data_IF_821062112100
#
_entry.id   IF_821062112100
#
_cell.length_a   1.000
_cell.length_b   1.000
_cell.length_c   1.000
_cell.angle_alpha   90.00
_cell.angle_beta   90.00
_cell.angle_gamma   90.00
#
_symmetry.space_group_name_H-M   'P 1'
#
loop_
_entity.id
_entity.type
_entity.pdbx_description
1 polymer ?
#
# COMPACT_ATOMS: atom_id res chain seq x y z
N UNK A 1 -16.69 -12.01 2.71
CA UNK A 1 -16.55 -12.48 1.61
C UNK A 1 -16.79 -10.83 0.89
N UNK A 2 -15.85 -11.12 -0.69
CA UNK A 2 -15.57 -9.61 -1.12
C UNK A 2 -16.91 -8.77 -2.15
N UNK A 3 -17.41 -7.47 -1.51
CA UNK A 3 -18.08 -6.75 -2.11
C UNK A 3 -18.04 -5.93 -2.74
N UNK A 4 -18.77 -5.07 -3.85
CA UNK A 4 -18.65 -4.32 -4.35
C UNK A 4 -19.24 -2.92 -4.43
N UNK A 5 -18.81 -1.84 -4.25
CA UNK A 5 -19.31 -0.54 -4.07
C UNK A 5 -19.69 -0.02 -5.69
N UNK A 6 -21.10 0.72 -6.29
CA UNK A 6 -20.56 1.43 -7.35
C UNK A 6 -20.60 2.98 -6.71
N UNK A 7 -19.91 3.60 -6.92
CA UNK A 7 -19.40 5.13 -6.86
C UNK A 7 -19.32 5.75 -8.19
N UNK A 8 -20.63 5.18 -9.19
CA UNK A 8 -20.93 5.45 -9.88
C UNK A 8 -20.12 5.93 -11.55
N UNK A 9 -18.99 6.49 -11.19
CA UNK A 9 -17.79 6.33 -12.50
C UNK A 9 -16.17 5.71 -11.92
N UNK A 10 -16.70 4.82 -10.95
CA UNK A 10 -16.00 3.79 -10.25
C UNK A 10 -16.52 2.75 -9.43
N UNK A 11 -16.34 1.59 -9.96
CA UNK A 11 -16.66 0.47 -8.90
C UNK A 11 -15.72 -0.28 -8.04
N UNK A 12 -15.71 0.07 -6.78
CA UNK A 12 -14.53 -0.48 -5.99
C UNK A 12 -14.95 -1.88 -5.17
N UNK A 13 -13.95 -3.30 -5.56
CA UNK A 13 -14.22 -4.07 -4.64
C UNK A 13 -13.58 -4.10 -3.08
N UNK A 14 -13.89 -4.79 -2.53
CA UNK A 14 -13.57 -4.61 -1.26
C UNK A 14 -13.97 -5.77 -0.04
N UNK A 15 -13.28 -5.78 0.64
CA UNK A 15 -13.47 -7.07 1.90
C UNK A 15 -13.69 -5.97 3.57
N UNK A 16 -14.87 -6.81 4.00
CA UNK A 16 -14.74 -5.73 5.37
C UNK A 16 -15.19 -6.66 6.56
N UNK A 17 -14.05 -6.98 7.52
CA UNK A 17 -14.43 -7.21 8.60
C UNK A 17 -14.08 -6.85 10.17
N UNK A 18 -14.17 -7.49 11.32
CA UNK A 18 -14.62 -6.67 12.38
C UNK A 18 -15.29 -5.64 12.95
N UNK A 19 -15.13 -5.39 14.34
CA UNK A 19 -15.79 -3.70 14.38
C UNK A 19 -15.13 -3.14 15.47
N UNK A 20 -15.31 -1.65 15.58
CA UNK A 20 -14.94 -0.51 16.04
C UNK A 20 -14.35 0.50 15.29
N UNK A 21 -13.02 0.94 15.72
CA UNK A 21 -12.17 2.35 14.67
C UNK A 21 -12.15 1.97 13.71
N UNK A 22 -12.21 2.39 12.74
CA UNK A 22 -11.89 2.27 11.21
C UNK A 22 -10.88 2.18 10.66
N UNK A 23 -10.42 0.54 9.90
CA UNK A 23 -8.94 0.67 9.38
C UNK A 23 -8.87 0.35 8.07
N UNK A 24 -8.58 1.40 7.24
CA UNK A 24 -8.64 1.16 5.66
C UNK A 24 -6.86 0.36 5.26
N UNK A 25 -6.98 -0.80 4.39
CA UNK A 25 -5.99 -1.43 4.35
C UNK A 25 -5.23 -1.16 2.93
N UNK A 26 -4.00 -0.71 2.33
CA UNK A 26 -3.95 -0.06 0.78
C UNK A 26 -3.14 -0.56 0.74
N UNK A 27 -3.01 -1.88 -0.11
CA UNK A 27 -2.26 -2.74 -0.84
C UNK A 27 -1.16 -1.80 -2.06
N UNK A 28 0.36 -2.51 -2.49
CA UNK A 28 1.08 -1.97 -3.75
C UNK A 28 0.25 -2.22 -4.44
N UNK A 29 1.26 -1.86 -5.51
CA UNK A 29 1.25 -1.74 -6.82
C UNK A 29 1.88 -3.27 -7.58
N UNK A 30 2.54 -4.34 -6.86
CA UNK A 30 2.62 -5.03 -7.69
C UNK A 30 2.18 -6.07 -8.34
N UNK A 31 2.14 -6.60 -9.31
CA UNK A 31 1.13 -7.15 -10.20
C UNK A 31 0.41 -8.98 -9.67
N UNK A 32 -0.60 -8.83 -9.86
CA UNK A 32 -1.65 -9.25 -9.04
C UNK A 32 -1.90 -9.38 -7.28
N UNK A 33 -1.70 -8.01 -7.00
CA UNK A 33 -2.08 -7.60 -5.72
C UNK A 33 -3.52 -7.32 -5.35
N UNK A 34 -3.90 -7.63 -4.82
CA UNK A 34 -5.45 -7.22 -3.94
C UNK A 34 -4.93 -6.57 -2.75
N UNK A 35 -6.15 -5.94 -2.04
CA UNK A 35 -6.15 -5.95 -0.76
C UNK A 35 -6.04 -6.98 0.29
N UNK A 36 -6.55 -8.24 -0.05
CA UNK A 36 -6.69 -9.45 0.48
C UNK A 36 -5.44 -10.22 0.29
N UNK A 37 -4.61 -10.22 -1.00
CA UNK A 37 -3.50 -10.79 -1.30
C UNK A 37 -2.71 -10.13 -0.27
N UNK A 38 -2.39 -8.84 0.21
CA UNK A 38 -1.55 -8.34 1.02
C UNK A 38 -1.79 -8.10 2.26
N UNK A 39 -2.98 -7.96 2.77
CA UNK A 39 -3.03 -7.65 4.26
C UNK A 39 -4.22 -8.94 4.95
N UNK A 40 -4.32 -9.68 4.12
CA UNK A 40 -5.73 -11.27 4.63
C UNK A 40 -4.86 -11.78 5.96
N UNK A 41 -3.58 -11.76 5.96
CA UNK A 41 -3.31 -12.75 7.19
C UNK A 41 -2.97 -11.22 8.54
N UNK A 42 -2.92 -10.34 8.32
CA UNK A 42 -2.95 -9.62 9.72
C UNK A 42 -4.07 -9.34 10.11
N UNK A 43 -5.30 -9.55 9.25
CA UNK A 43 -6.78 -9.03 9.45
C UNK A 43 -7.23 -9.76 11.41
N UNK A 44 -6.99 -10.72 11.93
CA UNK A 44 -7.25 -11.76 12.78
C UNK A 44 -6.92 -10.77 13.69
N UNK A 45 -5.13 -10.43 13.65
CA UNK A 45 -4.73 -9.10 14.78
C UNK A 45 -5.90 -7.99 15.12
N UNK A 46 -6.55 -7.75 14.30
CA UNK A 46 -7.18 -6.25 13.92
C UNK A 46 -8.75 -6.40 14.00
N UNK A 47 -9.50 -7.51 15.01
CA UNK A 47 -10.38 -8.05 14.66
C UNK A 47 -11.41 -7.06 15.29
N UNK A 48 -10.55 -6.04 16.82
CA UNK A 48 -11.53 -5.33 17.47
C UNK A 48 -11.43 -3.90 16.39
N UNK A 49 -11.09 -4.01 15.42
CA UNK A 49 -11.39 -2.93 14.38
C UNK A 49 -12.27 -3.10 13.22
N UNK A 50 -13.13 -2.27 12.95
CA UNK A 50 -13.60 -2.06 11.21
C UNK A 50 -13.15 -1.78 10.22
N UNK A 51 -11.84 -3.19 9.39
CA UNK A 51 -11.45 -3.04 8.86
C UNK A 51 -11.78 -3.20 7.39
N UNK A 52 -11.14 -2.11 6.42
CA UNK A 52 -11.84 -2.12 5.13
C UNK A 52 -10.71 -2.59 4.16
N UNK A 53 -10.72 -3.41 3.22
CA UNK A 53 -9.57 -3.91 2.49
C UNK A 53 -9.90 -3.63 1.21
N UNK A 54 -10.05 -2.57 0.34
CA UNK A 54 -10.27 -2.37 -0.44
C UNK A 54 -9.31 -2.88 -1.69
N UNK A 55 -9.73 -3.55 -3.02
CA UNK A 55 -8.61 -3.54 -4.02
C UNK A 55 -8.97 -2.19 -5.21
N UNK A 56 -7.28 -1.68 -4.79
CA UNK A 56 -7.13 -0.45 -5.45
C UNK A 56 -7.66 0.01 -6.98
N UNK A 57 -8.47 0.48 -7.91
CA UNK A 57 -8.39 1.01 -9.06
C UNK A 57 -7.20 0.63 -9.82
N UNK A 58 -7.90 -0.35 -10.72
CA UNK A 58 -6.54 -0.92 -11.49
C UNK A 58 -6.65 -2.62 -10.69
N UNK A 59 -6.79 -2.91 -9.88
CA UNK A 59 -6.19 -4.07 -9.51
C UNK A 59 -7.52 -4.77 -8.79
N UNK A 60 -7.62 -6.58 -8.79
CA UNK A 60 -8.60 -7.32 -8.44
C UNK A 60 -9.76 -6.93 -8.83
N UNK A 61 -10.65 -6.89 -8.23
CA UNK A 61 -12.00 -6.26 -8.23
C UNK A 61 -12.50 -5.17 -8.65
N UNK A 62 -11.33 -4.52 -8.74
CA UNK A 62 -11.58 -3.21 -8.94
C UNK A 62 -11.01 -2.19 -10.54
N UNK A 63 -12.07 -2.60 -11.42
CA UNK A 63 -11.56 -1.65 -12.64
C UNK A 63 -10.71 0.03 -12.60
N UNK A 64 -9.95 0.09 -13.54
CA UNK A 64 -9.47 1.37 -14.23
C UNK A 64 -10.50 2.03 -14.65
N UNK A 65 -10.68 3.07 -14.67
CA UNK A 65 -11.91 3.79 -15.86
C UNK A 65 -11.13 5.58 -15.73
N UNK A 66 -9.83 5.83 -15.51
CA UNK A 66 -9.68 7.22 -15.47
C UNK A 66 -8.24 7.27 -16.39
N UNK A 67 -8.26 8.73 -16.90
CA UNK A 67 -6.69 9.09 -17.28
C UNK A 67 -6.28 10.16 -16.41
N UNK A 68 -6.47 9.76 -15.41
CA UNK A 68 -5.97 10.83 -14.28
C UNK A 68 -4.81 9.91 -13.85
N UNK A 69 -3.99 10.48 -13.24
CA UNK A 69 -2.62 9.96 -12.62
C UNK A 69 -3.18 8.96 -11.61
N UNK A 70 -2.46 7.57 -11.42
CA UNK A 70 -2.96 7.01 -10.64
C UNK A 70 -3.37 6.65 -8.96
N UNK A 71 -2.21 7.30 -8.58
CA UNK A 71 -2.33 7.70 -7.22
C UNK A 71 -3.51 9.00 -6.67
N UNK A 72 -3.67 9.35 -7.43
CA UNK A 72 -4.35 10.34 -7.16
C UNK A 72 -5.81 10.12 -7.09
N UNK A 73 -6.14 9.26 -8.69
CA UNK A 73 -7.47 9.26 -8.87
C UNK A 73 -7.78 7.78 -7.67
N UNK A 74 -6.53 6.98 -7.28
CA UNK A 74 -7.10 5.91 -5.77
C UNK A 74 -7.26 6.73 -4.76
N UNK A 75 -6.51 7.62 -4.76
CA UNK A 75 -6.75 7.95 -3.16
C UNK A 75 -8.31 9.37 -3.26
N UNK A 76 -8.90 9.74 -4.46
CA UNK A 76 -9.89 10.15 -4.59
C UNK A 76 -11.14 9.04 -4.35
N UNK A 77 -10.76 7.86 -4.71
CA UNK A 77 -11.87 6.61 -4.94
C UNK A 77 -11.66 6.34 -3.48
N UNK A 78 -10.64 6.30 -2.93
CA UNK A 78 -10.62 5.70 -1.13
C UNK A 78 -11.30 6.77 -0.50
N UNK A 79 -11.48 7.82 -1.19
CA UNK A 79 -12.19 9.15 -0.24
C UNK A 79 -13.90 8.90 0.05
N UNK A 80 -14.08 8.47 -1.78
CA UNK A 80 -15.32 8.27 -1.72
C UNK A 80 -15.98 6.85 -1.24
N UNK A 81 -15.02 5.93 -0.94
CA UNK A 81 -15.19 5.13 -0.80
C UNK A 81 -15.80 4.94 0.87
N UNK A 82 -15.04 5.51 1.64
CA UNK A 82 -15.25 6.09 2.94
C UNK A 82 -16.54 6.30 3.33
N UNK A 83 -16.82 7.22 2.20
CA UNK A 83 -18.57 8.45 2.27
C UNK A 83 -19.37 7.47 2.02
N UNK A 84 -19.17 6.63 1.01
CA UNK A 84 -20.70 5.56 0.80
C UNK A 84 -20.99 4.58 2.06
N UNK A 85 -19.80 4.09 2.32
CA UNK A 85 -19.67 3.14 3.74
C UNK A 85 -19.90 4.30 4.98
N UNK A 86 -20.35 4.99 5.20
CA UNK A 86 -20.80 5.83 6.47
C UNK A 86 -19.53 6.34 7.04
N UNK A 87 -17.79 6.08 6.58
CA UNK A 87 -17.20 6.50 7.22
C UNK A 87 -16.42 8.03 7.08
N UNK A 88 -16.98 8.53 8.34
CA UNK A 88 -16.42 9.89 8.38
C UNK A 88 -14.76 10.03 8.77
N UNK A 89 -14.31 9.03 9.42
CA UNK A 89 -12.91 9.31 10.18
C UNK A 89 -12.20 7.75 9.79
N UNK A 90 -11.21 7.28 9.25
CA UNK A 90 -10.03 6.30 9.26
C UNK A 90 -8.80 6.34 9.64
N UNK A 91 -8.50 5.10 10.28
CA UNK A 91 -6.66 4.86 10.09
C UNK A 91 -6.27 5.03 9.00
N UNK A 92 -5.28 4.83 8.41
CA UNK A 92 -4.75 4.03 6.96
C UNK A 92 -3.82 3.71 7.06
N UNK A 93 -3.82 2.43 6.75
CA UNK A 93 -2.05 1.57 6.91
C UNK A 93 -2.16 1.08 5.43
N UNK A 94 -1.32 1.63 4.57
CA UNK A 94 -0.44 1.43 2.93
C UNK A 94 0.84 0.80 2.70
N UNK A 95 0.80 0.05 2.06
CA UNK A 95 2.12 -0.55 1.55
C UNK A 95 2.67 0.09 0.15
N UNK A 96 3.85 0.87 0.09
CA UNK A 96 4.34 1.16 -1.26
C UNK A 96 3.78 2.05 -1.94
N UNK A 97 2.69 1.43 -3.02
CA UNK A 97 1.58 2.25 -3.64
C UNK A 97 0.48 2.85 -3.09
N UNK A 98 0.05 2.19 -2.06
CA UNK A 98 -0.73 1.94 -1.05
C UNK A 98 -0.55 3.13 -0.01
N UNK A 99 0.74 3.11 0.16
CA UNK A 99 1.27 4.35 1.31
C UNK A 99 1.24 5.25 0.28
N UNK A 100 1.66 5.25 -0.67
CA UNK A 100 1.33 6.83 -1.58
C UNK A 100 -0.06 7.26 -1.44
N UNK A 101 -0.95 6.39 -1.59
CA UNK A 101 -2.64 7.00 -1.58
C UNK A 101 -2.99 7.29 -0.58
N UNK A 102 -3.00 6.57 0.47
CA UNK A 102 -2.80 6.99 1.88
C UNK A 102 -2.03 8.44 2.28
N UNK A 103 -0.86 8.83 1.80
CA UNK A 103 -0.47 10.46 2.03
C UNK A 103 -1.08 11.02 0.99
N UNK A 104 -1.77 11.27 -0.19
CA UNK A 104 -2.48 11.48 -0.82
C UNK A 104 -4.15 12.02 0.14
N UNK A 105 -4.20 11.04 0.69
CA UNK A 105 -5.67 11.62 0.88
C UNK A 105 -5.23 12.07 2.47
N UNK A 106 -4.36 11.84 3.17
CA UNK A 106 -4.10 12.74 4.00
C UNK A 106 -3.50 14.15 3.93
N UNK A 107 -3.57 14.36 2.70
CA UNK A 107 -2.73 15.74 2.58
C UNK A 107 -4.54 16.03 1.74
N UNK A 108 -5.04 16.12 1.02
CA UNK A 108 -6.14 16.69 0.74
C UNK A 108 -7.29 16.73 2.00
N UNK A 109 -8.11 14.94 2.67
CA UNK A 109 -9.09 15.22 3.38
C UNK A 109 -8.06 14.99 4.64
N UNK A 110 -7.21 15.75 5.39
CA UNK A 110 -6.88 15.53 6.54
C UNK A 110 -7.28 15.24 7.69
N UNK A 111 -8.69 15.74 7.77
CA UNK A 111 -9.90 15.79 8.90
C UNK A 111 -10.38 14.05 9.17
N UNK A 112 -10.46 13.50 7.93
CA UNK A 112 -10.91 12.17 7.50
C UNK A 112 -9.43 11.08 8.04
N UNK A 113 -8.30 11.24 8.30
CA UNK A 113 -7.38 10.33 8.39
C UNK A 113 -7.10 10.42 10.08
N UNK A 114 -7.12 9.52 10.58
CA UNK A 114 -6.80 8.98 12.01
C UNK A 114 -5.36 9.45 12.25
N UNK A 115 -4.85 8.25 12.34
CA UNK A 115 -3.28 7.57 11.90
C UNK A 115 -3.16 7.28 10.90
N UNK A 116 -1.50 7.27 10.49
CA UNK A 116 -1.19 6.80 9.32
C UNK A 116 0.22 5.86 9.30
N UNK A 117 -0.13 4.82 8.77
CA UNK A 117 1.09 3.87 8.67
C UNK A 117 1.58 3.21 7.17
N UNK A 118 3.14 3.75 7.20
CA UNK A 118 3.18 3.69 5.75
C UNK A 118 4.18 2.64 5.77
N UNK A 119 4.32 1.41 4.65
CA UNK A 119 5.01 0.68 4.79
C UNK A 119 5.90 0.96 3.32
N UNK A 120 7.46 1.58 3.36
CA UNK A 120 7.98 1.86 2.39
C UNK A 120 7.38 2.41 1.16
N UNK A 121 6.78 3.52 1.57
CA UNK A 121 5.50 3.97 0.80
C UNK A 121 6.15 4.76 -0.75
N UNK A 122 5.34 4.71 -1.88
CA UNK A 122 5.59 5.56 -2.74
C UNK A 122 5.30 6.72 -2.77
N UNK A 123 5.41 7.21 -4.51
CA UNK A 123 4.97 8.95 -4.36
C UNK A 123 5.92 9.98 -3.93
N UNK A 124 6.91 9.62 -3.35
CA UNK A 124 8.29 10.74 -2.32
C UNK A 124 9.90 9.90 -3.49
N UNK A 125 10.02 10.63 -4.46
CA UNK A 125 11.53 10.15 -4.75
C UNK A 125 12.40 11.04 -4.31
N UNK A 126 13.72 10.50 -4.52
CA UNK A 126 15.21 11.05 -3.94
C UNK A 126 15.31 12.17 -4.98
N UNK A 127 15.76 13.19 -5.05
CA UNK A 127 15.91 14.52 -5.73
C UNK A 127 17.10 13.96 -6.83
N UNK A 128 17.82 12.92 -6.85
CA UNK A 128 18.95 12.66 -7.40
C UNK A 128 18.85 10.73 -7.53
N UNK A 129 17.34 10.88 -8.19
CA UNK A 129 16.59 8.89 -8.23
C UNK A 129 18.31 8.50 -8.79
N UNK A 130 19.05 7.71 -8.38
CA UNK A 130 19.81 6.53 -9.34
C UNK A 130 19.05 5.99 -10.36
N UNK A 131 19.64 4.75 -11.10
CA UNK A 131 18.56 4.05 -11.53
C UNK A 131 17.86 3.23 -10.98
N UNK A 132 16.76 2.61 -11.10
CA UNK A 132 15.44 1.84 -10.43
C UNK A 132 15.90 1.04 -9.59
N UNK A 133 15.92 0.62 -7.98
CA UNK A 133 16.30 0.07 -7.60
C UNK A 133 15.70 -0.93 -8.20
N UNK A 134 16.31 -2.54 -8.15
CA UNK A 134 16.24 -3.68 -8.74
C UNK A 134 14.72 -4.21 -8.86
N UNK A 135 14.04 -4.17 -7.23
CA UNK A 135 12.82 -4.74 -7.53
C UNK A 135 12.14 -3.98 -7.98
N UNK A 136 12.05 -1.94 -8.21
CA UNK A 136 10.87 -1.63 -9.11
C UNK A 136 11.77 -1.57 -10.70
N UNK A 137 12.85 -2.39 -10.84
CA UNK A 137 13.05 -2.81 -12.27
C UNK A 137 12.24 -4.09 -12.71
N UNK A 138 12.20 -5.00 -12.19
CA UNK A 138 11.48 -6.33 -12.04
C UNK A 138 9.83 -5.87 -11.94
N UNK A 139 9.55 -5.09 -11.21
CA UNK A 139 8.19 -4.68 -11.27
C UNK A 139 7.65 -3.94 -12.44
N UNK A 140 8.46 -3.32 -13.01
CA UNK A 140 7.84 -2.69 -14.21
C UNK A 140 8.27 -2.89 -15.37
N UNK A 141 9.19 -3.97 -15.75
CA UNK A 141 9.71 -4.99 -16.59
C UNK A 141 8.61 -6.26 -16.62
N UNK A 142 8.04 -6.43 -15.84
CA UNK A 142 7.01 -7.40 -15.34
C UNK A 142 5.55 -6.65 -16.18
N UNK A 143 5.55 -5.47 -15.52
CA UNK A 143 4.33 -5.15 -16.02
C UNK A 143 3.84 -4.21 -17.63
N UNK A 144 5.00 -4.13 -17.68
CA UNK A 144 5.52 -3.65 -19.40
C UNK A 144 5.52 -4.97 -20.48
N UNK A 145 6.00 -5.71 -19.72
CA UNK A 145 5.34 -7.43 -20.92
C UNK A 145 4.47 -7.69 -21.37
N UNK A 146 4.46 -7.84 -22.61
CA UNK A 146 3.27 -8.00 -23.55
C UNK A 146 2.58 -9.28 -23.52
N UNK A 147 3.67 -10.11 -22.65
CA UNK A 147 3.29 -11.51 -22.14
C UNK A 147 3.80 -12.07 -20.80
N UNK A 148 3.74 -11.62 -19.73
CA UNK A 148 4.20 -11.68 -18.40
C UNK A 148 4.36 -13.32 -17.99
N UNK A 149 5.68 -13.57 -18.03
CA UNK A 149 5.75 -15.03 -17.58
C UNK A 149 5.73 -15.33 -16.21
N UNK A 150 5.34 -16.53 -15.94
CA UNK A 150 5.59 -17.18 -14.24
C UNK A 150 7.36 -17.00 -13.37
N UNK A 151 7.69 -17.32 -14.52
CA UNK A 151 9.30 -17.33 -13.91
C UNK A 151 9.57 -16.06 -13.77
N UNK A 152 9.22 -14.69 -14.70
CA UNK A 152 9.61 -13.43 -13.93
C UNK A 152 8.78 -12.86 -12.78
N UNK A 153 7.72 -13.62 -12.46
CA UNK A 153 6.75 -13.37 -11.20
C UNK A 153 7.59 -13.98 -10.19
N UNK A 154 8.01 -14.96 -10.41
CA UNK A 154 8.89 -15.69 -9.07
C UNK A 154 10.23 -15.10 -8.94
N UNK A 155 10.73 -14.62 -10.16
CA UNK A 155 12.09 -13.55 -9.51
C UNK A 155 11.15 -12.43 -8.92
N UNK A 156 10.21 -11.23 -9.35
CA UNK A 156 9.63 -10.00 -8.30
C UNK A 156 9.40 -10.60 -7.27
N UNK A 157 8.41 -11.85 -6.96
CA UNK A 157 8.03 -12.43 -5.19
C UNK A 157 9.79 -12.75 -4.86
N UNK A 158 10.62 -13.17 -4.79
CA UNK A 158 12.00 -13.25 -4.52
C UNK A 158 12.38 -12.17 -3.86
N UNK A 159 12.63 -11.34 -4.22
CA UNK A 159 13.15 -9.86 -4.55
C UNK A 159 12.23 -8.84 -3.33
N UNK A 160 10.86 -9.33 -2.97
CA UNK A 160 9.64 -8.45 -2.49
C UNK A 160 9.95 -9.05 -0.86
N UNK A 161 10.97 -10.64 -0.37
CA UNK A 161 11.24 -10.93 0.41
C UNK A 161 12.55 -11.33 0.70
N UNK A 162 13.01 -11.19 2.01
CA UNK A 162 14.17 -11.63 2.87
C UNK A 162 14.87 -12.95 3.00
N UNK A 163 14.00 -13.62 3.42
CA UNK A 163 13.74 -14.94 3.51
C UNK A 163 13.27 -15.63 2.41
N UNK A 164 14.26 -16.53 1.21
CA UNK A 164 13.43 -17.01 0.17
C UNK A 164 12.51 -18.15 0.01
N UNK A 165 12.51 -18.54 1.76
CA UNK A 165 11.77 -19.80 2.01
C UNK A 165 9.86 -19.27 1.65
N UNK A 166 9.54 -18.03 2.38
CA UNK A 166 8.53 -17.13 2.02
C UNK A 166 8.53 -16.99 0.38
N UNK A 167 9.06 -16.90 -0.64
CA UNK A 167 8.51 -16.98 -1.98
C UNK A 167 7.96 -18.67 -2.52
N UNK A 168 6.97 -19.30 -1.78
CA UNK A 168 6.48 -19.95 -2.16
C UNK A 168 6.13 -20.35 -2.93
N UNK A 169 5.89 -21.88 -3.82
CA UNK A 169 5.34 -21.92 -5.13
C UNK A 169 3.90 -21.35 -5.16
N UNK A 170 3.39 -21.87 -3.92
CA UNK A 170 1.46 -21.48 -4.01
C UNK A 170 1.50 -20.02 -4.15
N UNK A 171 1.88 -19.11 -3.53
CA UNK A 171 2.54 -17.66 -3.67
C UNK A 171 2.33 -16.99 -4.86
N UNK A 172 4.04 -17.80 -5.79
CA UNK A 172 4.00 -17.29 -7.16
C UNK A 172 2.84 -17.89 -8.16
N UNK A 173 2.24 -18.22 -8.29
CA UNK A 173 1.11 -19.24 -8.60
C UNK A 173 -0.03 -18.17 -8.49
N UNK A 174 0.14 -17.94 -6.90
CA UNK A 174 -1.38 -16.68 -6.73
C UNK A 174 -1.52 -15.54 -7.81
N UNK A 175 -0.02 -14.94 -7.36
CA UNK A 175 -0.24 -13.76 -7.55
C UNK A 175 0.27 -13.82 -9.35
N UNK A 176 0.53 -14.57 -9.96
CA UNK A 176 0.88 -15.04 -10.96
C UNK A 176 -0.75 -14.85 -11.98
N UNK A 177 -1.32 -15.97 -11.65
CA UNK A 177 -2.99 -15.96 -12.31
C UNK A 177 -3.25 -14.88 -11.85
N UNK A 178 -3.77 -13.89 -10.70
CA UNK A 178 -4.08 -12.76 -10.26
C UNK A 178 -3.55 -12.08 -10.99
N UNK A 179 -2.34 -11.68 -11.73
CA UNK A 179 -1.80 -10.85 -12.46
C UNK A 179 -2.27 -10.87 -14.21
N UNK A 180 -2.99 -12.14 -14.78
CA UNK A 180 -3.58 -11.75 -15.77
C UNK A 180 -4.79 -12.09 -15.96
N UNK A 181 -5.62 -11.47 -14.56
CA UNK A 181 -7.29 -11.06 -14.35
C UNK A 181 -7.33 -10.13 -14.71
N UNK A 182 -6.29 -9.65 -14.30
CA UNK A 182 -6.42 -7.37 -14.21
C UNK A 182 -5.08 -7.26 -14.67
N UNK A 183 -4.60 -6.83 -15.67
CA UNK A 183 -3.23 -5.97 -16.22
C UNK A 183 -3.57 -4.38 -16.26
N UNK A 184 -2.78 -3.81 -15.56
CA UNK A 184 -3.19 -2.20 -15.13
C UNK A 184 -2.56 -2.06 -16.30
N UNK A 185 -2.96 -0.84 -17.16
CA UNK A 185 -2.40 -0.10 -18.04
C UNK A 185 -1.46 0.91 -17.20
N UNK A 186 -0.50 0.37 -16.86
CA UNK A 186 0.39 1.50 -16.20
C UNK A 186 1.16 2.23 -17.03
N UNK A 187 1.22 3.14 -17.19
CA UNK A 187 1.42 4.64 -17.81
C UNK A 187 3.28 4.83 -17.00
N UNK A 188 4.29 4.52 -17.74
CA UNK A 188 5.30 4.46 -17.20
C UNK A 188 5.26 6.08 -16.98
N UNK A 189 6.58 6.59 -15.87
CA UNK A 189 6.14 7.41 -15.17
C UNK A 189 5.48 8.87 -16.09
N UNK A 190 4.88 9.91 -15.04
CA UNK A 190 4.47 9.98 -13.94
C UNK A 190 3.74 9.20 -12.76
N UNK A 191 3.57 8.01 -12.75
CA UNK A 191 2.78 6.79 -12.21
C UNK A 191 1.85 7.52 -11.04
N UNK A 192 2.96 8.26 -10.01
CA UNK A 192 2.40 8.61 -8.64
C UNK A 192 2.42 9.84 -8.28
N UNK A 193 3.29 11.02 -9.19
CA UNK A 193 3.32 12.36 -8.45
C UNK A 193 4.05 12.32 -7.24
N UNK A 194 4.83 13.63 -7.60
CA UNK A 194 6.19 13.94 -6.39
C UNK A 194 5.12 14.73 -5.14
N UNK A 195 4.58 14.13 -4.60
CA UNK A 195 3.99 14.18 -2.91
C UNK A 195 5.08 15.20 -1.82
N UNK A 196 6.10 15.13 -2.53
CA UNK A 196 7.38 15.51 -1.49
C UNK A 196 7.22 16.98 -0.88
N UNK A 197 6.56 18.25 -1.82
CA UNK A 197 5.96 19.15 -1.18
C UNK A 197 5.24 19.49 -0.18
N UNK A 198 3.97 18.44 -0.54
CA UNK A 198 2.52 18.43 0.15
C UNK A 198 2.98 17.64 1.70
N UNK A 199 4.11 16.85 1.84
CA UNK A 199 4.52 16.52 2.89
C UNK A 199 4.23 16.97 4.20
N UNK A 200 4.86 18.61 4.12
CA UNK A 200 4.03 19.05 5.45
C UNK A 200 2.52 19.54 5.74
N UNK A 201 1.92 18.99 5.25
CA UNK A 201 0.17 19.20 5.37
C UNK A 201 -0.43 18.18 5.64
N UNK A 202 0.31 16.93 6.11
CA UNK A 202 -0.10 15.76 6.76
C UNK A 202 0.37 16.22 8.17
N UNK A 203 -1.48 15.90 8.72
CA UNK A 203 -1.23 16.68 10.01
C UNK A 203 -1.61 15.23 11.25
N UNK A 204 -2.02 13.99 10.25
CA UNK A 204 -2.35 12.52 11.00
C UNK A 204 -0.97 12.43 11.43
N UNK A 205 -0.93 11.72 12.78
CA UNK A 205 -0.08 10.94 13.78
C UNK A 205 0.45 9.72 12.75
N UNK A 206 1.77 9.63 11.95
CA UNK A 206 1.92 8.72 11.32
C UNK A 206 3.33 8.10 11.44
N UNK A 207 3.41 6.81 11.40
CA UNK A 207 4.39 5.25 11.58
C UNK A 207 4.77 4.94 10.32
N UNK A 208 6.32 5.21 9.84
CA UNK A 208 6.89 4.48 8.87
C UNK A 208 7.39 2.63 9.26
N UNK A 209 6.89 2.08 8.22
CA UNK A 209 7.75 1.19 8.83
C UNK A 209 8.45 0.40 7.68
N UNK A 210 9.75 0.00 7.63
CA UNK A 210 10.74 0.01 6.75
C UNK A 210 11.19 -1.82 7.07
N UNK A 211 11.51 -2.80 5.90
CA UNK A 211 12.46 -3.40 5.93
C UNK A 211 13.78 -3.14 5.82
N UNK A 212 15.16 -3.42 6.50
CA UNK A 212 16.18 -2.70 6.37
C UNK A 212 17.14 -2.92 5.05
N UNK A 213 16.57 -4.09 4.54
CA UNK A 213 16.57 -4.90 3.06
C UNK A 213 15.84 -4.42 1.68
N UNK A 214 15.23 -3.96 2.24
CA UNK A 214 14.05 -3.41 1.43
C UNK A 214 14.89 -2.67 -0.37
N UNK A 215 14.71 -3.65 -1.40
CA UNK A 215 15.66 -3.31 -2.51
C UNK A 215 14.49 -2.62 -4.13
N UNK A 216 13.36 -2.78 -3.27
CA UNK A 216 12.29 -2.18 -4.25
C UNK A 216 12.11 -0.66 -3.80
N UNK A 217 11.97 -0.16 -2.46
CA UNK A 217 11.63 1.41 -2.02
C UNK A 217 12.77 1.41 -1.26
N UNK A 218 14.32 1.46 -1.12
CA UNK A 218 15.31 1.29 -0.45
C UNK A 218 15.32 2.39 0.95
N UNK A 219 15.41 2.01 1.84
CA UNK A 219 15.36 2.68 3.75
C UNK A 219 15.97 4.02 3.08
N UNK A 220 17.16 4.36 2.55
CA UNK A 220 17.83 5.70 2.11
C UNK A 220 16.38 6.51 1.80
N UNK A 221 15.28 6.24 1.30
CA UNK A 221 14.28 7.12 0.48
C UNK A 221 13.37 7.68 2.21
N UNK A 222 13.26 6.85 3.15
CA UNK A 222 12.71 6.85 4.41
C UNK A 222 13.30 8.35 4.96
N UNK A 223 14.06 8.63 4.94
CA UNK A 223 14.78 10.01 5.80
C UNK A 223 13.93 11.16 4.82
N UNK A 224 13.74 11.25 3.63
CA UNK A 224 12.93 12.74 2.96
C UNK A 224 11.28 12.86 3.93
N UNK A 225 10.65 11.33 4.11
CA UNK A 225 9.61 11.07 4.53
C UNK A 225 9.30 11.76 5.74
N UNK A 226 10.28 10.97 6.66
CA UNK A 226 10.21 11.00 8.09
C UNK A 226 10.75 12.56 8.35
N UNK A 227 11.25 13.79 7.36
CA UNK A 227 11.39 14.74 7.73
C UNK A 227 10.55 16.08 7.28
N UNK A 228 10.00 15.46 6.02
CA UNK A 228 8.87 15.94 5.67
C UNK A 228 7.63 16.29 6.32
N UNK A 229 7.09 15.29 7.24
CA UNK A 229 5.46 15.10 7.61
C UNK A 229 6.46 15.28 9.69
N UNK A 230 5.24 16.22 9.88
CA UNK A 230 5.80 16.93 11.21
C UNK A 230 5.53 16.32 12.23
N UNK A 231 4.79 15.26 12.24
CA UNK A 231 4.83 13.81 13.46
C UNK A 231 5.11 12.39 12.80
N UNK A 232 6.04 12.40 12.37
CA UNK A 232 6.40 11.17 11.82
C UNK A 232 7.48 9.98 12.99
N UNK A 233 7.33 9.19 13.02
CA UNK A 233 8.33 7.83 13.46
C UNK A 233 8.40 6.82 12.38
N UNK A 234 9.67 6.35 12.61
CA UNK A 234 11.05 5.41 12.15
C UNK A 234 10.86 4.31 12.92
N UNK A 235 10.05 2.76 11.96
CA UNK A 235 10.64 1.62 12.56
C UNK A 235 11.57 1.06 11.86
N UNK A 236 12.18 0.70 11.68
CA UNK A 236 13.11 -0.59 11.20
C UNK A 236 13.26 -1.69 11.32
N UNK A 237 13.12 -2.79 10.54
CA UNK A 237 12.80 -4.40 10.87
C UNK A 237 14.09 -4.95 10.40
N UNK A 238 15.14 -5.47 10.44
CA UNK A 238 16.39 -6.11 10.14
C UNK A 238 15.49 -7.67 9.29
N UNK A 239 16.17 -8.36 8.80
CA UNK A 239 16.22 -9.32 7.96
C UNK A 239 14.91 -9.26 7.27
N UNK A 240 14.44 -8.35 6.40
CA UNK A 240 12.90 -7.75 5.91
C UNK A 240 13.20 -7.09 5.00
N UNK A 241 12.50 -6.98 4.29
CA UNK A 241 12.23 -6.52 2.42
C UNK A 241 11.08 -5.75 2.61
N UNK A 242 10.53 -5.77 1.17
CA UNK A 242 9.46 -4.58 1.34
C UNK A 242 8.18 -5.50 1.58
N UNK A 243 7.96 -6.36 1.58
CA UNK A 243 6.50 -7.02 2.33
C UNK A 243 6.84 -7.01 3.97
N UNK A 244 6.67 -6.40 4.49
CA UNK A 244 7.03 -6.16 6.36
C UNK A 244 5.96 -6.56 6.63
N UNK A 245 4.47 -6.95 5.96
CA UNK A 245 3.37 -7.33 6.66
C UNK A 245 2.92 -8.42 6.40
N UNK A 246 4.01 -8.70 5.56
CA UNK A 246 3.86 -10.71 5.29
C UNK A 246 5.19 -11.17 5.76
N UNK A 247 6.55 -10.59 5.65
CA UNK A 247 7.71 -11.58 5.86
C UNK A 247 7.63 -11.14 7.51
N UNK A 248 7.40 -9.84 7.84
CA UNK A 248 7.45 -9.83 9.61
C UNK A 248 6.18 -9.63 10.18
N UNK A 249 5.08 -10.48 10.01
CA UNK A 249 3.99 -10.40 10.15
C UNK A 249 3.48 -10.58 11.80
N UNK A 250 4.05 -10.89 12.87
CA UNK A 250 3.79 -10.57 14.30
C UNK A 250 4.41 -9.41 14.82
N UNK A 251 5.81 -8.95 14.30
CA UNK A 251 6.15 -7.68 14.53
C UNK A 251 5.69 -6.50 14.03
N UNK A 252 5.17 -6.64 12.61
CA UNK A 252 4.41 -5.76 12.20
C UNK A 252 3.24 -5.10 13.03
N UNK A 253 2.23 -6.48 13.27
CA UNK A 253 0.96 -6.68 13.62
C UNK A 253 0.79 -5.75 14.96
N UNK A 254 2.21 -6.23 15.93
CA UNK A 254 2.37 -5.59 16.83
C UNK A 254 2.75 -4.50 17.00
N UNK A 255 3.44 -3.71 16.02
CA UNK A 255 3.68 -2.13 15.96
C UNK A 255 2.77 -1.46 16.10
N UNK A 256 1.90 -1.94 14.83
CA UNK A 256 0.73 -1.28 14.31
C UNK A 256 -0.71 -1.02 15.30
N UNK A 257 -0.68 -2.09 15.92
CA UNK A 257 -1.77 -2.42 17.26
C UNK A 257 -1.22 -0.91 18.21
N UNK A 258 0.14 -1.41 18.77
CA UNK A 258 0.65 -0.19 19.73
C UNK A 258 0.52 1.59 19.19
N UNK A 259 0.91 1.56 18.05
CA UNK A 259 0.49 2.70 17.18
C UNK A 259 -0.99 2.81 17.33
N UNK A 260 -1.76 2.07 16.48
CA UNK A 260 -3.65 2.30 16.98
C UNK A 260 -3.84 2.93 17.75
N UNK A 261 -3.62 2.33 19.19
CA UNK A 261 -4.24 2.18 20.54
C UNK A 261 -3.89 3.87 21.44
N UNK A 262 -2.49 3.59 20.94
CA UNK A 262 -2.35 5.11 21.36
C UNK A 262 -2.82 6.32 21.76
N UNK A 263 -3.63 6.92 22.97
CA UNK A 263 -4.24 7.73 22.85
C UNK A 263 -3.27 8.98 22.63
N UNK A 264 -4.51 9.78 21.56
CA UNK A 264 -3.73 11.24 21.22
C UNK A 264 -3.39 12.01 22.25
N UNK A 265 -1.93 11.93 22.57
CA UNK A 265 -1.76 13.04 23.28
C UNK A 265 -2.67 14.51 23.02
N UNK A 266 -3.09 15.04 24.47
CA UNK A 266 -4.03 16.18 23.61
C UNK A 266 -3.06 17.27 23.76
#
# INVERSE_FOLDING_TARGET
MTTSVDLGDAEVAYTESGSGPAVVWLHGSGPGATGMSNFGGNLPAFADHRNIVPDLPGWGGSPRKTDQPLLFHAAETVGRLLTALGIERAHLVGNSYGGGVAMRLAITEPERVGRLVLMAPGGVLPPDAPPWPIGLEHLFGYMAAEKPSREAMAEFVRLMVHDPALATEALIDERYRSSLLVHPELPIPPLFGDLTPDLPRIRAKTLLIWGREDQTVPLTWASRILHGIPDAELRVLPHCRHWVQYERAADFNHIVREFLSAESAR
#
